data_IF_365051202797
#
_entry.id   IF_365051202797
#
_cell.length_a   1.000
_cell.length_b   1.000
_cell.length_c   1.000
_cell.angle_alpha   90.00
_cell.angle_beta   90.00
_cell.angle_gamma   90.00
#
_symmetry.space_group_name_H-M   'P 1'
#
loop_
_entity.id
_entity.type
_entity.pdbx_description
1 polymer ?
#
# COMPACT_ATOMS: atom_id res chain seq x y z
N UNK A 1 9.93 -1.36 0.68
CA UNK A 1 8.50 -0.85 1.28
C UNK A 1 8.28 0.36 1.39
N UNK A 2 8.94 1.43 1.36
CA UNK A 2 8.43 2.72 1.58
C UNK A 2 8.07 3.54 0.01
N UNK A 3 8.67 3.28 -0.85
CA UNK A 3 7.74 3.79 -2.02
C UNK A 3 6.35 3.75 -1.75
N UNK A 4 5.97 2.59 -1.63
CA UNK A 4 4.17 2.03 -1.10
C UNK A 4 3.74 2.03 -0.30
N UNK A 5 4.40 2.04 1.28
CA UNK A 5 3.90 2.73 2.01
C UNK A 5 2.33 3.78 1.99
N UNK A 6 2.99 4.95 1.80
CA UNK A 6 2.46 6.25 1.31
C UNK A 6 1.08 6.20 0.62
N UNK A 7 1.29 5.61 -0.91
CA UNK A 7 0.08 5.26 -2.07
C UNK A 7 -0.80 4.36 -1.45
N UNK A 8 -0.43 3.05 -0.69
CA UNK A 8 -1.33 1.99 -0.29
C UNK A 8 -1.58 1.94 0.88
N UNK A 9 -0.61 2.02 2.03
CA UNK A 9 -1.67 1.97 3.36
C UNK A 9 -1.86 2.97 3.98
N UNK A 10 -0.90 4.32 3.91
CA UNK A 10 -1.25 5.40 4.49
C UNK A 10 -2.95 6.12 4.09
N UNK A 11 -2.85 6.38 2.66
CA UNK A 11 -4.56 6.37 1.94
C UNK A 11 -5.45 5.59 2.16
N UNK A 12 -5.37 4.32 2.44
CA UNK A 12 -6.14 3.54 2.87
C UNK A 12 -6.24 3.59 4.77
N UNK A 13 -5.77 4.02 5.30
CA UNK A 13 -5.47 3.81 6.75
C UNK A 13 -6.49 5.41 6.77
N UNK A 14 -6.03 6.59 6.30
CA UNK A 14 -6.71 7.98 6.13
C UNK A 14 -8.07 8.06 5.24
N UNK A 15 -8.55 7.51 4.48
CA UNK A 15 -9.69 6.88 3.96
C UNK A 15 -10.84 6.16 5.17
N UNK A 16 -10.44 5.29 5.65
CA UNK A 16 -11.49 4.35 6.86
C UNK A 16 -11.52 5.54 7.30
N UNK A 17 -10.83 6.37 8.16
CA UNK A 17 -11.08 7.36 9.46
C UNK A 17 -11.89 8.10 8.94
N UNK A 18 -11.60 9.47 7.60
CA UNK A 18 -12.26 10.14 7.12
C UNK A 18 -13.75 9.78 6.97
N UNK A 19 -13.89 8.58 5.99
CA UNK A 19 -15.17 8.12 6.10
C UNK A 19 -15.86 7.62 7.45
N UNK A 20 -14.97 7.38 8.71
CA UNK A 20 -15.89 7.36 9.80
C UNK A 20 -15.76 5.59 9.80
N UNK A 21 -15.70 4.72 9.22
CA UNK A 21 -15.55 3.26 8.46
C UNK A 21 -15.00 2.05 9.60
N UNK A 22 -13.84 2.73 10.46
CA UNK A 22 -13.44 2.25 11.28
C UNK A 22 -13.36 3.72 12.40
N UNK A 23 -13.87 2.92 14.28
CA UNK A 23 -13.61 3.85 14.82
C UNK A 23 -12.42 3.09 16.19
N UNK A 24 -12.76 4.20 17.02
CA UNK A 24 -11.77 3.81 17.81
C UNK A 24 -12.18 2.84 19.16
N UNK A 25 -13.73 2.58 19.32
CA UNK A 25 -14.71 1.02 19.42
C UNK A 25 -14.29 -0.08 19.03
N UNK A 26 -13.78 0.00 17.68
CA UNK A 26 -13.54 -1.06 16.72
C UNK A 26 -12.26 -1.66 16.89
N UNK A 27 -11.34 -1.03 18.02
CA UNK A 27 -10.28 -1.65 18.47
C UNK A 27 -10.75 -2.20 20.29
N UNK A 28 -9.93 -2.77 20.58
CA UNK A 28 -9.83 -3.50 22.07
C UNK A 28 -8.47 -3.68 22.49
N UNK A 29 -8.31 -3.13 23.83
CA UNK A 29 -7.11 -3.22 24.46
C UNK A 29 -6.58 -4.83 24.98
N UNK A 30 -5.42 -5.00 24.44
CA UNK A 30 -4.82 -6.69 24.83
C UNK A 30 -4.02 -6.58 25.06
N UNK A 31 -3.70 -6.68 26.84
CA UNK A 31 -2.73 -6.41 27.57
C UNK A 31 -1.88 -4.98 27.48
N UNK A 32 -0.58 -4.90 27.13
CA UNK A 32 -0.29 -3.43 26.52
C UNK A 32 -0.34 -2.52 25.21
N UNK A 33 -0.87 -3.51 24.82
CA UNK A 33 -1.37 -2.79 23.07
C UNK A 33 -2.98 -2.80 22.56
N UNK A 34 -2.82 -1.97 21.67
CA UNK A 34 -4.13 -1.75 21.31
C UNK A 34 -4.57 -2.77 20.04
N UNK A 35 -5.61 -3.39 19.91
CA UNK A 35 -5.34 -4.19 18.62
C UNK A 35 -6.70 -3.95 18.16
N UNK A 36 -7.19 -4.19 16.57
CA UNK A 36 -7.92 -3.99 15.64
C UNK A 36 -8.82 -5.20 16.14
N UNK A 37 -10.16 -5.57 15.93
CA UNK A 37 -11.26 -6.41 16.14
C UNK A 37 -11.41 -6.93 14.60
N UNK A 38 -12.27 -8.15 15.30
CA UNK A 38 -11.89 -9.00 13.36
C UNK A 38 -12.84 -8.44 12.69
N UNK A 39 -13.75 -7.25 12.90
CA UNK A 39 -14.63 -6.71 12.04
C UNK A 39 -13.64 -5.63 11.13
N UNK A 40 -13.17 -4.64 11.89
CA UNK A 40 -12.06 -3.53 11.22
C UNK A 40 -10.97 -4.55 10.64
N UNK A 41 -10.10 -5.32 11.13
CA UNK A 41 -9.40 -6.03 10.20
C UNK A 41 -9.96 -6.33 9.00
N UNK A 42 -10.92 -7.11 9.10
CA UNK A 42 -11.26 -7.16 7.87
C UNK A 42 -11.51 -6.16 6.69
N UNK A 43 -12.55 -5.44 7.28
CA UNK A 43 -12.55 -3.87 6.49
C UNK A 43 -10.94 -3.52 6.19
N UNK A 44 -10.25 -3.28 6.75
CA UNK A 44 -8.77 -2.82 6.44
C UNK A 44 -8.20 -3.58 5.70
N UNK A 45 -8.19 -5.18 6.05
CA UNK A 45 -7.86 -5.77 4.79
C UNK A 45 -8.68 -5.98 3.29
N UNK A 46 -10.03 -5.62 3.38
CA UNK A 46 -10.27 -5.44 2.22
C UNK A 46 -10.17 -4.49 1.25
N UNK A 47 -9.99 -3.10 1.75
CA UNK A 47 -9.16 -1.94 1.59
C UNK A 47 -8.24 -2.12 0.68
N UNK A 48 -7.21 -2.52 1.72
CA UNK A 48 -5.94 -2.75 1.16
C UNK A 48 -5.90 -3.94 -0.12
N UNK A 49 -6.32 -5.17 -0.34
CA UNK A 49 -6.19 -5.67 -1.35
C UNK A 49 -7.15 -4.81 -2.56
N UNK A 50 -8.46 -4.14 -2.56
CA UNK A 50 -8.71 -3.61 -3.64
C UNK A 50 -7.55 -2.56 -3.82
N UNK A 51 -7.18 -2.00 -3.36
CA UNK A 51 -6.19 -0.82 -2.85
C UNK A 51 -5.28 -1.40 -3.96
N UNK A 52 -4.66 -2.44 -3.50
CA UNK A 52 -3.59 -3.15 -4.30
C UNK A 52 -3.78 -3.57 -6.06
N UNK A 53 -4.96 -4.03 -6.02
CA UNK A 53 -5.45 -4.16 -7.74
C UNK A 53 -6.06 -3.11 -7.71
N UNK A 54 -6.01 -1.63 -7.58
CA UNK A 54 -6.10 -0.39 -8.24
C UNK A 54 -5.19 -0.34 -9.25
N UNK A 55 -5.50 0.17 -10.81
CA UNK A 55 -4.75 0.75 -11.55
C UNK A 55 -4.34 2.60 -11.49
N UNK A 56 -3.46 2.32 -12.02
CA UNK A 56 -2.54 3.67 -11.57
C UNK A 56 -2.06 4.32 -12.85
N UNK A 57 -1.56 5.27 -13.35
CA UNK A 57 -0.75 5.81 -14.36
C UNK A 57 0.84 4.98 -13.67
N UNK A 58 1.43 4.29 -14.71
CA UNK A 58 3.18 4.18 -14.48
C UNK A 58 3.50 4.53 -15.54
N UNK A 59 4.79 4.91 -15.61
CA UNK A 59 5.47 4.71 -17.06
C UNK A 59 4.55 5.09 -18.54
N UNK A 60 3.41 5.65 -18.67
CA UNK A 60 2.54 5.99 -19.33
C UNK A 60 2.03 4.72 -19.62
N UNK A 61 1.42 4.14 -19.07
CA UNK A 61 0.72 2.79 -18.88
C UNK A 61 -0.20 2.48 -17.64
N UNK A 62 -1.72 2.13 -17.66
CA UNK A 62 -2.09 1.65 -16.35
C UNK A 62 -1.88 -0.05 -15.91
N UNK A 63 -1.24 0.36 -14.87
CA UNK A 63 -1.19 -1.02 -14.24
C UNK A 63 -1.44 -0.99 -12.69
N UNK A 64 -2.02 -2.04 -12.25
CA UNK A 64 -2.30 -2.44 -10.44
C UNK A 64 -0.94 -1.89 -9.84
N UNK A 65 -1.23 -1.59 -8.59
CA UNK A 65 0.13 -1.69 -7.80
C UNK A 65 0.74 -2.71 -7.36
N UNK A 66 -0.20 -3.97 -6.59
CA UNK A 66 0.82 -5.31 -7.22
C UNK A 66 1.73 -5.24 -8.14
N UNK A 67 1.41 -4.86 -9.61
CA UNK A 67 2.29 -5.18 -10.74
C UNK A 67 3.25 -4.05 -10.38
N UNK A 68 2.77 -2.93 -10.51
CA UNK A 68 3.89 -2.01 -9.78
C UNK A 68 5.03 -2.27 -8.69
N UNK A 69 4.77 -2.83 -7.73
CA UNK A 69 5.71 -3.22 -7.18
C UNK A 69 6.71 -4.60 -7.44
N UNK A 70 5.92 -5.74 -8.63
CA UNK A 70 6.63 -6.24 -9.10
C UNK A 70 7.63 -5.66 -10.06
N UNK A 71 7.21 -4.74 -10.51
CA UNK A 71 8.07 -4.08 -11.71
C UNK A 71 9.56 -3.25 -11.37
N UNK A 72 8.69 -2.86 -9.93
CA UNK A 72 10.42 -2.52 -8.81
C UNK A 72 11.03 -3.22 -8.37
N UNK A 73 10.50 -4.35 -7.70
CA UNK A 73 11.37 -5.60 -7.56
C UNK A 73 12.46 -5.91 -8.95
N UNK A 74 11.69 -6.25 -9.71
CA UNK A 74 12.55 -6.38 -11.16
C UNK A 74 13.96 -4.90 -11.28
N UNK A 75 13.05 -3.73 -11.19
CA UNK A 75 14.06 -2.80 -11.61
C UNK A 75 15.75 -3.24 -10.71
N UNK A 76 15.04 -3.14 -9.19
CA UNK A 76 16.08 -3.73 -8.36
C UNK A 76 17.19 -5.03 -8.94
N UNK A 77 16.75 -5.78 -9.18
CA UNK A 77 17.50 -6.99 -9.77
C UNK A 77 18.16 -6.53 -11.26
N UNK A 78 17.70 -5.97 -11.99
CA UNK A 78 18.34 -5.73 -13.21
C UNK A 78 19.44 -4.37 -13.22
N UNK A 79 19.21 -3.58 -11.88
CA UNK A 79 20.15 -2.68 -11.43
C UNK A 79 21.42 -3.30 -10.20
N UNK A 80 20.95 -4.33 -9.56
CA UNK A 80 22.05 -4.80 -8.86
C UNK A 80 23.14 -5.94 -9.97
N UNK A 81 22.27 -6.37 -10.70
CA UNK A 81 23.32 -7.09 -11.84
C UNK A 81 23.61 -6.33 -13.19
N UNK A 82 24.23 -4.93 -12.88
CA UNK A 82 24.67 -3.98 -13.36
C UNK A 82 24.08 -4.05 -15.23
N UNK A 83 22.85 -4.49 -15.15
CA UNK A 83 22.54 -4.58 -16.52
C UNK A 83 21.50 -2.93 -16.73
N UNK A 84 20.93 -2.35 -15.81
CA UNK A 84 20.57 -0.93 -15.51
C UNK A 84 21.31 -0.20 -14.93
N UNK A 85 22.00 0.77 -15.41
CA UNK A 85 22.82 1.83 -14.69
C UNK A 85 22.46 2.38 -13.71
N UNK A 86 20.92 2.54 -13.44
CA UNK A 86 20.49 3.58 -12.31
C UNK A 86 19.32 3.29 -11.90
N UNK A 87 19.21 2.45 -10.41
CA UNK A 87 17.38 2.59 -10.29
C UNK A 87 16.87 3.69 -9.60
N UNK A 88 15.52 3.61 -9.60
CA UNK A 88 14.91 5.17 -9.00
C UNK A 88 13.59 4.23 -8.86
N UNK A 89 12.78 5.03 -7.72
CA UNK A 89 12.25 4.42 -6.79
C UNK A 89 10.99 4.82 -7.58
N UNK A 90 9.36 4.31 -7.08
CA UNK A 90 8.41 4.60 -7.37
C UNK A 90 7.79 5.99 -6.76
N UNK A 91 7.27 7.18 -7.48
CA UNK A 91 6.64 8.24 -7.35
C UNK A 91 5.25 8.52 -7.88
N UNK A 92 5.04 8.50 -6.94
CA UNK A 92 3.20 8.78 -7.36
C UNK A 92 2.51 10.54 -6.67
N UNK A 93 2.24 11.42 -7.96
CA UNK A 93 2.02 12.88 -7.20
C UNK A 93 0.84 12.54 -6.69
N UNK A 94 0.67 13.11 -5.47
CA UNK A 94 -1.09 12.89 -4.55
C UNK A 94 -1.80 14.32 -5.22
#
# INVERSE_FOLDING_TARGET
MEEFRQPIVDRVVIKLLSYKQVKKDDGEIKGFTFMLKDNARRKLLSELIQKLDSKTQYEGKNYSYSTIMLLQARKITTFLRGERKKYSGFTQRW
#
